data_IF_699725024200
#
_entry.id   IF_699725024200
#
_cell.length_a   1.000
_cell.length_b   1.000
_cell.length_c   1.000
_cell.angle_alpha   90.00
_cell.angle_beta   90.00
_cell.angle_gamma   90.00
#
_symmetry.space_group_name_H-M   'P 1'
#
loop_
_entity.id
_entity.type
_entity.pdbx_description
1 polymer ?
#
# COMPACT_ATOMS: atom_id res chain seq x y z
N UNK A 1 22.63 0.09 40.51
CA UNK A 1 23.55 -0.33 39.89
C UNK A 1 22.29 -1.96 39.68
N UNK A 2 21.13 -1.86 40.33
CA UNK A 2 20.51 -3.10 40.31
C UNK A 2 19.03 -2.29 39.56
N UNK A 3 18.85 -1.15 39.67
CA UNK A 3 17.63 -0.39 38.62
C UNK A 3 18.10 -0.52 37.44
N UNK A 4 19.44 -0.43 37.10
CA UNK A 4 19.55 -0.18 35.76
C UNK A 4 19.26 -2.04 34.75
N UNK A 5 19.95 -2.29 35.57
CA UNK A 5 20.23 -3.73 34.80
C UNK A 5 18.40 -4.71 34.81
N UNK A 6 17.28 -4.11 35.66
CA UNK A 6 15.88 -4.51 35.64
C UNK A 6 15.77 -3.84 34.55
N UNK A 7 15.69 -2.75 34.47
CA UNK A 7 15.13 -1.40 33.37
C UNK A 7 15.66 -2.46 31.69
N UNK A 8 17.07 -2.44 32.13
CA UNK A 8 17.65 -3.30 30.69
C UNK A 8 16.95 -4.72 30.28
N UNK A 9 16.89 -5.31 31.56
CA UNK A 9 16.03 -6.77 31.24
C UNK A 9 15.07 -6.64 30.68
N UNK A 10 14.09 -5.89 30.94
CA UNK A 10 12.71 -5.22 30.68
C UNK A 10 12.75 -4.77 29.64
N UNK A 11 13.01 -3.79 28.98
CA UNK A 11 13.16 -3.13 27.95
C UNK A 11 13.59 -4.20 26.26
N UNK A 12 14.85 -5.58 27.22
CA UNK A 12 15.10 -6.47 26.18
C UNK A 12 14.15 -7.00 25.70
N UNK A 13 13.12 -7.91 26.88
CA UNK A 13 12.25 -8.33 27.27
C UNK A 13 10.96 -7.92 25.89
N UNK A 14 10.63 -6.35 26.36
CA UNK A 14 10.13 -6.26 25.39
C UNK A 14 9.92 -5.87 23.85
N UNK A 15 11.62 -5.38 23.57
CA UNK A 15 12.12 -5.58 22.23
C UNK A 15 11.79 -7.18 21.61
N UNK A 16 12.08 -7.86 22.47
CA UNK A 16 12.22 -9.58 22.32
C UNK A 16 10.88 -9.80 21.58
N UNK A 17 9.49 -9.76 22.57
CA UNK A 17 8.34 -9.93 22.05
C UNK A 17 7.68 -9.43 21.31
N UNK A 18 8.19 -7.95 20.91
CA UNK A 18 7.53 -7.06 19.90
C UNK A 18 8.52 -8.02 18.50
N UNK A 19 9.43 -8.11 18.23
CA UNK A 19 10.53 -9.11 17.07
C UNK A 19 9.80 -10.30 17.27
N UNK A 20 9.29 -10.96 17.70
CA UNK A 20 8.05 -12.41 17.53
C UNK A 20 7.09 -11.85 17.18
N UNK A 21 6.36 -10.97 17.46
CA UNK A 21 5.02 -10.85 17.49
C UNK A 21 4.99 -10.41 15.62
N UNK A 22 5.99 -9.59 15.37
CA UNK A 22 6.24 -9.04 13.79
C UNK A 22 6.69 -10.23 13.39
N UNK A 23 7.38 -11.23 13.33
CA UNK A 23 8.01 -12.47 12.92
C UNK A 23 6.77 -13.18 12.76
N UNK A 24 5.93 -13.26 13.49
CA UNK A 24 4.44 -14.73 13.44
C UNK A 24 3.86 -13.68 12.84
N UNK A 25 3.61 -12.84 12.47
CA UNK A 25 2.26 -11.77 11.88
C UNK A 25 3.02 -12.09 10.44
N UNK A 26 3.99 -12.12 9.91
CA UNK A 26 5.30 -12.01 8.94
C UNK A 26 4.64 -13.71 8.27
N UNK A 27 5.23 -14.53 9.09
CA UNK A 27 4.71 -15.78 8.82
C UNK A 27 3.57 -16.36 8.49
N UNK A 28 2.34 -15.56 8.90
CA UNK A 28 1.27 -15.98 8.60
C UNK A 28 0.62 -15.58 7.49
N UNK A 29 1.60 -14.39 7.28
CA UNK A 29 0.94 -13.04 5.61
C UNK A 29 1.48 -14.61 4.84
N UNK A 30 2.66 -15.14 5.07
CA UNK A 30 3.28 -16.03 3.93
C UNK A 30 2.20 -17.31 3.77
N UNK A 31 2.37 -17.30 5.26
CA UNK A 31 1.40 -19.09 5.01
C UNK A 31 0.36 -18.82 4.29
N UNK A 32 -0.81 -17.75 4.51
CA UNK A 32 -1.82 -17.12 4.20
C UNK A 32 -1.85 -17.15 2.30
N UNK A 33 -0.04 -16.28 1.89
CA UNK A 33 -0.14 -16.40 0.52
C UNK A 33 -0.33 -17.39 -0.45
N UNK A 34 0.32 -18.48 0.33
CA UNK A 34 0.52 -19.57 -0.71
C UNK A 34 -0.39 -20.66 -0.31
N UNK A 35 -0.96 -20.60 0.90
CA UNK A 35 -2.61 -21.14 0.95
C UNK A 35 -3.43 -20.70 0.03
N UNK A 36 -3.87 -19.04 -0.67
CA UNK A 36 -4.30 -18.65 -1.13
C UNK A 36 -4.31 -19.37 -2.20
N UNK A 37 -3.36 -19.27 -2.97
CA UNK A 37 -2.58 -19.62 -4.28
C UNK A 37 -2.90 -20.45 -4.29
N UNK A 38 -2.92 -21.92 -3.32
CA UNK A 38 -3.28 -23.10 -3.24
C UNK A 38 -4.68 -23.24 -3.64
N UNK A 39 -5.37 -22.31 -3.46
CA UNK A 39 -7.03 -22.72 -3.63
C UNK A 39 -7.30 -21.91 -4.83
N UNK A 40 -6.50 -20.56 -5.45
CA UNK A 40 -6.90 -20.40 -7.01
C UNK A 40 -6.64 -21.18 -7.57
N UNK A 41 -5.34 -22.14 -7.45
CA UNK A 41 -5.38 -23.53 -8.56
C UNK A 41 -6.25 -23.99 -8.58
N UNK A 42 -6.71 -24.58 -7.13
CA UNK A 42 -8.09 -25.42 -7.18
C UNK A 42 -9.70 -24.80 -7.71
N UNK A 43 -9.84 -23.47 -7.62
CA UNK A 43 -10.67 -22.46 -8.28
C UNK A 43 -10.73 -22.33 -9.77
N UNK A 44 -9.67 -22.19 -10.48
CA UNK A 44 -9.31 -21.47 -11.36
C UNK A 44 -8.59 -22.06 -12.67
N UNK A 45 -7.49 -23.62 -12.24
CA UNK A 45 -7.12 -24.56 -13.18
C UNK A 45 -8.20 -26.01 -12.57
N UNK A 46 -9.42 -26.33 -13.13
CA UNK A 46 -10.52 -27.53 -12.75
C UNK A 46 -9.11 -28.22 -13.95
N UNK A 47 -9.04 -29.69 -13.65
CA UNK A 47 -8.33 -30.98 -14.57
C UNK A 47 -9.89 -31.02 -15.63
N UNK A 48 -9.21 -30.92 -17.26
CA UNK A 48 -9.85 -31.68 -18.19
C UNK A 48 -9.69 -30.32 -18.92
N UNK A 49 -9.49 -29.09 -18.93
CA UNK A 49 -9.21 -28.30 -19.68
C UNK A 49 -7.84 -27.26 -19.35
N UNK A 50 -7.67 -26.80 -20.89
CA UNK A 50 -6.87 -26.21 -21.22
C UNK A 50 -6.19 -24.48 -20.36
N UNK A 51 -6.42 -24.33 -19.04
CA UNK A 51 -6.24 -23.25 -18.20
C UNK A 51 -5.08 -22.12 -18.14
N UNK A 52 -4.34 -22.88 -19.22
CA UNK A 52 -2.96 -21.78 -19.22
C UNK A 52 -2.32 -20.66 -18.50
N UNK A 53 -3.67 -19.36 -19.40
CA UNK A 53 -3.11 -18.46 -18.77
C UNK A 53 -3.49 -18.19 -17.14
N UNK A 54 -4.58 -18.73 -16.76
CA UNK A 54 -4.37 -18.73 -15.15
C UNK A 54 -3.68 -19.42 -14.40
N UNK A 55 -2.90 -20.21 -15.14
CA UNK A 55 -2.08 -20.79 -14.57
C UNK A 55 -0.77 -20.02 -14.66
N UNK A 56 -0.36 -18.88 -15.40
CA UNK A 56 0.76 -18.29 -15.83
C UNK A 56 0.48 -17.50 -14.69
N UNK A 57 -0.24 -16.70 -14.37
CA UNK A 57 -0.87 -16.00 -13.36
C UNK A 57 -0.69 -16.11 -12.29
N UNK A 58 -1.02 -16.85 -11.89
CA UNK A 58 -0.88 -17.76 -10.68
C UNK A 58 0.30 -17.61 -10.17
N UNK A 59 0.99 -18.51 -11.08
CA UNK A 59 2.40 -19.07 -11.12
C UNK A 59 3.63 -17.83 -10.85
N UNK A 60 3.31 -16.89 -11.86
CA UNK A 60 4.17 -15.33 -12.25
C UNK A 60 3.73 -14.62 -10.45
N UNK A 61 2.12 -14.99 -9.88
CA UNK A 61 2.40 -14.20 -8.67
C UNK A 61 3.16 -15.13 -7.48
N UNK A 62 3.06 -16.30 -7.62
CA UNK A 62 4.00 -16.73 -6.61
C UNK A 62 5.21 -16.48 -6.55
N UNK A 63 5.80 -16.44 -7.74
CA UNK A 63 7.20 -16.25 -8.02
C UNK A 63 7.77 -14.78 -7.60
N UNK A 64 6.52 -13.90 -7.79
CA UNK A 64 6.76 -12.73 -7.46
C UNK A 64 6.74 -12.53 -5.66
N UNK A 65 5.70 -13.24 -5.19
CA UNK A 65 6.02 -13.22 -3.71
C UNK A 65 7.21 -14.02 -2.84
N UNK A 66 8.02 -15.00 -3.72
CA UNK A 66 9.30 -15.58 -3.72
C UNK A 66 10.23 -14.25 -3.59
N UNK A 67 10.24 -13.83 -4.84
CA UNK A 67 11.57 -12.64 -5.30
C UNK A 67 11.31 -11.60 -3.75
N UNK A 68 10.00 -11.11 -3.29
CA UNK A 68 9.54 -10.22 -2.07
C UNK A 68 10.08 -10.67 -0.65
N UNK A 69 10.61 -11.97 -0.74
CA UNK A 69 10.99 -12.51 0.23
C UNK A 69 12.64 -12.45 0.43
N UNK A 70 13.19 -12.91 -1.00
CA UNK A 70 14.41 -13.04 -0.98
C UNK A 70 15.34 -11.77 -1.02
N UNK A 71 14.42 -10.36 -1.66
CA UNK A 71 14.83 -8.81 -1.60
C UNK A 71 14.79 -8.46 -0.16
N UNK A 72 13.24 -8.79 0.59
CA UNK A 72 13.39 -8.11 2.06
C UNK A 72 14.41 -8.65 3.09
N UNK A 73 14.96 -9.68 2.43
CA UNK A 73 16.34 -10.54 3.56
C UNK A 73 17.35 -10.49 3.12
N UNK A 74 17.42 -9.86 1.73
CA UNK A 74 19.36 -9.39 1.32
C UNK A 74 19.80 -8.40 2.12
N UNK A 75 21.16 -8.58 2.42
CA UNK A 75 21.30 -8.29 4.35
C UNK A 75 21.90 -6.83 3.57
N UNK A 76 22.44 -6.32 2.24
CA UNK A 76 22.51 -4.95 1.71
C UNK A 76 21.06 -4.57 1.98
N UNK A 77 20.09 -4.77 1.87
CA UNK A 77 19.20 -3.78 1.59
C UNK A 77 18.15 -4.19 3.26
N UNK A 78 18.03 -2.85 3.81
CA UNK A 78 17.62 -2.25 4.96
C UNK A 78 15.99 -2.60 5.00
N UNK A 79 15.74 -3.86 4.49
CA UNK A 79 14.11 -4.34 4.19
C UNK A 79 13.80 -5.60 5.54
N UNK A 80 12.38 -5.15 5.68
CA UNK A 80 11.25 -5.60 6.72
C UNK A 80 10.77 -7.09 5.89
N UNK A 81 10.45 -7.74 6.53
CA UNK A 81 9.77 -8.96 6.34
C UNK A 81 8.36 -8.64 6.58
N UNK A 82 7.79 -8.31 7.46
CA UNK A 82 6.45 -8.12 7.71
C UNK A 82 5.93 -7.12 6.24
N UNK A 83 6.12 -5.98 5.63
CA UNK A 83 5.62 -5.29 4.38
C UNK A 83 6.06 -6.28 3.35
N UNK A 84 7.02 -7.15 3.40
CA UNK A 84 7.14 -7.91 2.28
C UNK A 84 5.81 -9.05 1.63
N UNK A 85 5.71 -9.38 3.41
CA UNK A 85 4.92 -10.69 3.38
C UNK A 85 3.12 -9.87 3.22
N UNK A 86 3.05 -8.68 3.71
CA UNK A 86 1.75 -7.97 3.55
C UNK A 86 1.05 -7.51 2.02
N UNK A 87 2.28 -7.41 1.57
CA UNK A 87 2.40 -6.98 -0.29
C UNK A 87 2.15 -8.08 -0.99
N UNK A 88 2.90 -9.20 -0.61
CA UNK A 88 2.61 -10.56 -1.24
C UNK A 88 1.71 -11.43 -1.06
N UNK A 89 0.70 -11.29 0.33
CA UNK A 89 -0.30 -11.53 0.18
C UNK A 89 -1.66 -10.37 -0.67
N UNK A 90 -1.17 -9.38 -0.42
CA UNK A 90 -2.32 -8.20 -1.70
C UNK A 90 -2.14 -8.56 -2.63
N UNK A 91 -0.70 -8.85 -3.68
CA UNK A 91 -0.61 -9.30 -4.78
C UNK A 91 -1.42 -10.55 -5.09
N UNK A 92 -1.51 -11.29 -4.52
CA UNK A 92 -2.09 -12.83 -4.68
C UNK A 92 -4.27 -12.68 -4.19
N UNK A 93 -4.00 -11.77 -3.66
CA UNK A 93 -5.75 -10.64 -3.48
C UNK A 93 -5.75 -10.07 -4.93
N UNK A 94 -4.91 -9.44 -5.81
CA UNK A 94 -5.18 -8.98 -6.84
C UNK A 94 -5.10 -9.93 -7.79
N UNK A 95 -4.74 -11.28 -7.92
CA UNK A 95 -4.26 -12.31 -8.49
C UNK A 95 -5.46 -12.61 -8.62
N UNK A 96 -6.18 -13.13 -7.51
CA UNK A 96 -7.80 -13.74 -7.10
C UNK A 96 -8.49 -12.60 -8.02
N UNK A 97 -8.39 -11.79 -7.56
CA UNK A 97 -9.76 -10.46 -8.00
C UNK A 97 -8.97 -10.30 -9.61
N UNK A 98 -8.08 -10.15 -10.40
CA UNK A 98 -8.20 -10.53 -11.91
C UNK A 98 -8.67 -11.96 -11.92
N UNK A 99 -8.32 -13.03 -11.62
CA UNK A 99 -9.21 -13.91 -12.21
C UNK A 99 -10.67 -13.97 -11.89
N UNK A 100 -10.95 -13.52 -10.74
CA UNK A 100 -12.53 -13.54 -10.44
C UNK A 100 -13.69 -12.84 -11.62
N UNK A 101 -12.51 -11.72 -12.50
CA UNK A 101 -12.86 -10.81 -13.42
C UNK A 101 -13.57 -11.40 -14.71
N UNK A 102 -12.56 -12.83 -14.63
CA UNK A 102 -12.82 -13.52 -16.25
C UNK A 102 -14.01 -13.41 -16.74
N UNK A 103 -14.34 -13.44 -18.31
CA UNK A 103 -15.57 -13.36 -18.94
C UNK A 103 -16.43 -14.80 -18.38
N UNK A 104 -17.76 -14.70 -18.21
CA UNK A 104 -18.64 -15.94 -17.88
C UNK A 104 -19.11 -17.44 -18.83
N UNK A 105 -18.44 -16.92 -19.80
CA UNK A 105 -18.14 -18.01 -21.02
C UNK A 105 -16.66 -18.76 -20.76
N UNK A 106 -16.09 -18.22 -20.05
CA UNK A 106 -14.95 -18.98 -20.34
C UNK A 106 -14.72 -20.17 -18.70
N UNK A 107 -14.50 -21.25 -19.19
CA UNK A 107 -14.52 -22.64 -18.29
C UNK A 107 -14.23 -22.50 -17.36
N UNK A 108 -12.78 -22.18 -17.44
CA UNK A 108 -11.80 -22.17 -16.63
C UNK A 108 -11.91 -21.39 -14.90
N UNK A 109 -13.30 -20.26 -14.82
CA UNK A 109 -13.84 -20.04 -14.14
C UNK A 109 -14.52 -20.58 -13.01
N UNK A 110 -13.98 -21.50 -12.07
CA UNK A 110 -15.33 -21.91 -11.55
C UNK A 110 -15.76 -21.23 -10.26
N UNK A 111 -15.43 -20.17 -10.23
CA UNK A 111 -16.06 -19.09 -9.26
C UNK A 111 -17.76 -18.88 -9.61
N UNK A 112 -17.73 -19.02 -10.70
CA UNK A 112 -19.52 -18.30 -11.04
C UNK A 112 -20.45 -19.62 -10.59
N UNK A 113 -20.00 -20.87 -10.35
CA UNK A 113 -21.09 -21.34 -9.51
C UNK A 113 -21.07 -21.25 -7.86
N UNK A 114 -20.04 -20.35 -7.35
CA UNK A 114 -19.70 -20.00 -5.73
C UNK A 114 -19.80 -18.73 -5.18
N UNK A 115 -19.85 -17.91 -6.73
CA UNK A 115 -19.55 -16.52 -6.42
C UNK A 115 -21.35 -16.05 -5.18
N UNK A 116 -21.38 -16.28 -4.25
CA UNK A 116 -22.68 -15.78 -3.08
C UNK A 116 -22.30 -14.13 -3.09
N UNK A 117 -22.93 -13.24 -3.45
CA UNK A 117 -22.85 -12.04 -3.03
C UNK A 117 -22.23 -11.23 -1.89
N UNK A 118 -21.25 -11.01 -2.07
CA UNK A 118 -20.21 -10.64 -1.13
C UNK A 118 -21.03 -9.57 0.26
N UNK A 119 -20.84 -10.33 1.39
CA UNK A 119 -21.55 -9.81 2.32
C UNK A 119 -21.35 -8.48 2.70
N UNK A 120 -22.40 -7.61 2.68
CA UNK A 120 -23.01 -6.72 3.59
C UNK A 120 -21.72 -6.10 4.35
N UNK A 121 -21.65 -7.04 5.20
CA UNK A 121 -20.67 -6.83 5.98
C UNK A 121 -18.73 -6.87 5.60
N UNK A 122 -18.57 -7.40 4.57
CA UNK A 122 -16.94 -6.64 3.96
C UNK A 122 -17.09 -5.43 3.03
N UNK A 123 -18.19 -5.42 2.31
CA UNK A 123 -18.13 -3.64 2.12
C UNK A 123 -18.38 -2.45 3.24
N UNK A 124 -18.50 -2.84 4.07
CA UNK A 124 -19.41 -2.09 5.71
C UNK A 124 -17.57 -1.59 6.05
N UNK A 125 -16.97 -3.35 6.41
CA UNK A 125 -15.58 -3.51 6.66
C UNK A 125 -14.48 -2.43 5.98
N UNK A 126 -14.66 -2.86 4.57
CA UNK A 126 -13.51 -2.06 3.56
C UNK A 126 -13.88 -0.67 3.73
N UNK A 127 -15.10 -0.06 3.70
CA UNK A 127 -15.35 1.33 4.19
C UNK A 127 -14.72 2.16 5.32
N UNK A 128 -15.33 1.52 6.40
CA UNK A 128 -14.28 1.70 7.84
C UNK A 128 -13.19 2.04 7.35
N UNK A 129 -12.48 1.26 7.00
CA UNK A 129 -10.68 1.05 6.84
C UNK A 129 -10.24 1.97 5.81
N UNK A 130 -10.85 2.02 5.30
CA UNK A 130 -10.48 3.29 4.10
C UNK A 130 -10.95 4.41 4.75
N UNK A 131 -11.84 5.12 5.29
CA UNK A 131 -12.20 6.30 6.19
C UNK A 131 -10.94 6.14 7.11
N UNK A 132 -10.23 5.53 7.88
CA UNK A 132 -9.71 5.36 8.90
C UNK A 132 -8.24 5.96 8.05
N UNK A 133 -7.66 4.92 7.08
CA UNK A 133 -6.94 5.03 6.29
C UNK A 133 -6.59 6.47 6.08
N UNK A 134 -7.11 7.33 5.43
CA UNK A 134 -7.68 8.38 5.41
C UNK A 134 -6.85 9.40 6.07
N UNK A 135 -8.03 9.39 7.37
CA UNK A 135 -8.17 10.36 8.47
C UNK A 135 -6.48 9.74 9.16
N UNK A 136 -6.08 8.68 9.11
CA UNK A 136 -5.03 8.87 9.88
C UNK A 136 -3.96 9.31 9.15
N UNK A 137 -3.70 9.24 7.39
CA UNK A 137 -2.96 9.91 6.08
C UNK A 137 -3.34 11.47 6.56
N UNK A 138 -4.14 11.45 6.42
CA UNK A 138 -4.34 13.30 6.79
C UNK A 138 -3.86 14.23 8.45
N UNK A 139 -3.76 13.31 9.39
CA UNK A 139 -3.23 13.14 10.58
C UNK A 139 -1.93 13.40 10.56
N UNK A 140 -1.36 12.31 10.22
CA UNK A 140 0.36 12.22 9.91
C UNK A 140 0.71 13.10 8.89
N UNK A 141 -0.14 14.04 7.87
CA UNK A 141 0.42 14.55 7.08
C UNK A 141 0.44 16.38 7.61
N UNK A 142 -0.27 16.32 8.57
CA UNK A 142 -0.79 17.92 9.48
C UNK A 142 0.57 17.83 10.87
N UNK A 143 1.00 16.71 10.89
CA UNK A 143 2.01 16.35 12.09
C UNK A 143 3.36 16.16 11.47
N UNK A 144 3.74 15.95 10.07
CA UNK A 144 5.03 15.99 9.92
C UNK A 144 5.40 16.95 9.05
N UNK A 145 4.69 17.82 9.53
CA UNK A 145 5.41 19.56 8.75
C UNK A 145 6.06 19.81 9.88
N UNK A 146 6.79 19.34 10.73
CA UNK A 146 7.74 19.26 11.54
C UNK A 146 9.18 18.63 11.29
N UNK A 147 8.98 18.17 10.66
CA UNK A 147 10.30 16.60 9.54
C UNK A 147 10.26 16.72 8.35
N UNK A 148 10.16 17.64 7.48
CA UNK A 148 10.34 17.78 6.09
C UNK A 148 11.12 19.85 6.07
N UNK A 149 11.59 20.17 6.83
CA UNK A 149 12.28 21.01 6.50
C UNK A 149 13.06 21.18 5.47
N UNK A 150 12.95 21.53 4.22
CA UNK A 150 13.71 21.60 3.27
C UNK A 150 15.27 22.13 3.53
N UNK A 151 16.47 21.45 3.67
CA UNK A 151 17.54 21.64 3.25
C UNK A 151 18.32 23.06 2.49
N UNK A 152 18.47 23.71 3.18
CA UNK A 152 19.18 24.74 2.81
C UNK A 152 19.63 24.96 1.62
N UNK A 153 19.16 25.48 -0.17
CA UNK A 153 20.35 25.52 -1.49
C UNK A 153 20.27 27.34 -1.36
N UNK A 154 21.51 27.22 -1.16
CA UNK A 154 22.30 28.69 -1.58
C UNK A 154 22.39 29.15 -3.18
N UNK A 155 21.77 30.23 -3.64
CA UNK A 155 21.88 31.01 -4.59
C UNK A 155 21.56 32.32 -4.65
N UNK A 156 22.15 33.59 -4.13
CA UNK A 156 22.76 34.24 -5.25
C UNK A 156 22.07 35.93 -4.46
N UNK A 157 22.67 36.61 -3.67
CA UNK A 157 22.98 37.88 -3.93
C UNK A 157 22.67 39.29 -3.08
N UNK A 158 23.16 39.96 -2.00
CA UNK A 158 23.32 41.05 -2.21
C UNK A 158 22.30 41.84 -0.46
N UNK A 159 22.68 42.01 0.35
CA UNK A 159 23.84 42.91 1.43
C UNK A 159 23.24 42.22 2.96
N UNK A 160 24.30 42.65 3.31
CA UNK A 160 24.28 42.91 4.76
C UNK A 160 24.62 44.37 4.77
N UNK A 161 24.01 45.20 5.76
CA UNK A 161 25.24 45.74 7.15
C UNK A 161 23.90 46.13 8.01
N UNK A 162 24.45 44.95 9.46
CA UNK A 162 24.72 45.48 10.25
C UNK A 162 24.59 46.73 11.24
N UNK A 163 23.76 46.83 12.56
CA UNK A 163 23.59 47.39 13.30
C UNK A 163 23.18 47.10 14.55
N UNK A 164 23.14 46.92 16.42
CA UNK A 164 22.90 46.26 17.41
C UNK A 164 21.83 47.10 17.98
N UNK A 165 21.02 46.54 18.90
CA UNK A 165 19.82 46.27 19.76
C UNK A 165 19.60 47.56 20.38
N UNK A 166 18.28 48.03 20.16
CA UNK A 166 17.33 48.91 21.06
C UNK A 166 15.97 49.55 20.85
N UNK A 167 15.20 48.06 21.75
CA UNK A 167 13.61 48.92 22.29
C UNK A 167 12.75 49.69 21.13
N UNK A 168 11.66 48.61 21.25
CA UNK A 168 10.04 48.80 21.81
C UNK A 168 9.55 50.08 20.47
N UNK A 169 9.13 49.93 19.75
CA UNK A 169 7.89 50.34 19.06
C UNK A 169 6.46 49.14 18.67
N UNK A 170 5.61 49.45 19.34
CA UNK A 170 3.99 48.67 18.63
C UNK A 170 4.07 48.89 17.54
N UNK A 171 4.14 48.27 16.39
CA UNK A 171 3.86 48.31 15.04
C UNK A 171 3.03 46.35 14.92
N UNK A 172 1.85 46.21 14.32
CA UNK A 172 1.62 45.44 13.82
C UNK A 172 2.30 44.56 12.85
N UNK A 173 2.67 43.60 13.44
CA UNK A 173 3.07 42.00 12.64
C UNK A 173 1.81 41.67 11.91
N UNK A 174 1.52 42.31 10.80
CA UNK A 174 0.77 41.33 9.77
C UNK A 174 1.27 40.45 9.72
N UNK A 175 0.58 39.24 10.03
CA UNK A 175 0.74 37.63 10.16
C UNK A 175 1.46 37.41 8.87
N UNK A 176 2.74 37.52 8.63
CA UNK A 176 3.54 36.94 7.53
C UNK A 176 2.91 35.39 7.45
N UNK A 177 1.96 35.20 6.48
CA UNK A 177 1.30 34.25 6.64
C UNK A 177 2.23 32.77 6.22
N UNK A 178 2.70 31.60 7.07
CA UNK A 178 4.00 30.66 7.66
C UNK A 178 3.56 30.13 6.32
N UNK A 179 4.78 29.87 5.31
CA UNK A 179 3.70 28.76 4.09
C UNK A 179 3.43 27.46 4.87
N UNK A 180 2.26 27.14 4.11
CA UNK A 180 1.75 25.86 4.82
C UNK A 180 2.47 24.79 4.50
N UNK A 181 2.95 24.13 4.63
CA UNK A 181 3.94 22.42 4.45
C UNK A 181 3.55 21.46 3.95
N UNK A 182 2.12 21.83 3.42
CA UNK A 182 1.65 20.87 2.61
C UNK A 182 0.80 21.94 1.58
N UNK A 183 1.18 21.23 0.21
CA UNK A 183 0.23 21.44 -1.14
C UNK A 183 -1.24 21.43 -1.24
N UNK A 184 -2.00 22.19 -1.04
CA UNK A 184 -3.73 22.60 -0.72
C UNK A 184 -4.29 21.99 -1.61
N UNK A 185 -3.22 22.24 -3.24
CA UNK A 185 -4.01 21.01 -4.44
C UNK A 185 -3.59 19.54 -3.74
N UNK A 186 -2.75 18.68 -3.53
CA UNK A 186 -2.78 17.69 -3.45
C UNK A 186 -3.05 17.37 -2.41
N UNK A 187 -3.72 17.84 -1.39
CA UNK A 187 -4.55 17.46 -0.18
C UNK A 187 -5.70 17.35 -0.62
N UNK A 188 -6.34 17.99 -1.76
CA UNK A 188 -7.58 18.00 -1.78
C UNK A 188 -8.04 17.02 -3.30
N UNK A 189 -6.61 16.84 -3.87
CA UNK A 189 -7.00 15.16 -4.78
C UNK A 189 -7.09 13.97 -3.73
N UNK A 190 -6.04 13.62 -2.95
CA UNK A 190 -5.99 12.63 -2.54
C UNK A 190 -8.02 12.83 -1.91
N UNK A 191 -7.87 13.49 -0.99
CA UNK A 191 -9.16 13.55 -0.75
C UNK A 191 -10.47 13.42 -1.59
N UNK A 192 -10.52 13.68 -3.18
CA UNK A 192 -11.02 13.53 -3.79
C UNK A 192 -10.92 12.12 -4.44
N UNK A 193 -9.82 11.43 -4.48
CA UNK A 193 -9.50 10.06 -4.95
C UNK A 193 -10.12 9.46 -3.54
N UNK A 194 -10.19 9.86 -2.72
CA UNK A 194 -10.97 9.21 -1.57
C UNK A 194 -12.54 9.04 -1.64
N UNK A 195 -12.72 9.94 -1.60
CA UNK A 195 -14.27 10.36 -2.12
C UNK A 195 -15.06 9.55 -3.07
N UNK A 196 -14.12 9.71 -4.37
CA UNK A 196 -14.82 8.57 -5.42
C UNK A 196 -14.63 6.96 -4.97
N UNK A 197 -13.01 6.24 -4.79
CA UNK A 197 -13.57 5.21 -3.92
C UNK A 197 -13.79 5.24 -3.20
N UNK A 198 -14.68 5.62 -2.42
CA UNK A 198 -15.93 5.59 -1.45
C UNK A 198 -17.12 5.21 -2.21
N UNK A 199 -17.30 5.84 -2.92
CA UNK A 199 -18.81 5.78 -4.01
C UNK A 199 -18.96 4.72 -5.08
N UNK A 200 -17.20 4.31 -5.31
CA UNK A 200 -17.31 2.96 -6.07
C UNK A 200 -17.94 1.74 -4.97
N UNK A 201 -16.93 1.81 -3.57
CA UNK A 201 -17.27 0.99 -2.85
C UNK A 201 -18.89 0.89 -2.19
N UNK A 202 -19.31 1.72 -2.37
CA UNK A 202 -21.13 2.43 -1.29
C UNK A 202 -22.00 1.87 -2.93
N UNK A 203 -21.79 1.89 -4.08
CA UNK A 203 -22.38 1.39 -5.25
C UNK A 203 -22.11 -0.15 -5.62
N UNK A 204 -21.15 -1.16 -4.36
CA UNK A 204 -21.11 -2.38 -4.76
C UNK A 204 -20.35 -2.59 -6.37
N UNK A 205 -19.65 -1.89 -6.60
CA UNK A 205 -18.79 -2.17 -8.06
C UNK A 205 -19.86 -2.52 -9.09
N UNK A 206 -21.32 -2.13 -9.59
CA UNK A 206 -22.22 -2.76 -9.46
C UNK A 206 -22.86 -1.18 -10.87
N UNK A 207 -22.02 -0.78 -11.46
CA UNK A 207 -22.49 0.17 -12.10
C UNK A 207 -22.82 -0.31 -13.37
N UNK A 208 -24.46 -0.70 -13.62
CA UNK A 208 -24.77 -1.13 -15.17
C UNK A 208 -25.19 0.09 -15.46
N UNK A 209 -24.33 0.28 -16.91
CA UNK A 209 -24.42 1.60 -17.60
C UNK A 209 -24.14 0.92 -19.29
N UNK A 210 -25.20 0.80 -19.78
CA UNK A 210 -25.56 0.15 -20.80
C UNK A 210 -26.46 -0.87 -21.18
N UNK A 211 -27.33 -0.74 -22.17
CA UNK A 211 -28.87 -1.79 -22.45
C UNK A 211 -28.27 -3.12 -22.54
N UNK A 212 -27.23 -3.49 -22.21
CA UNK A 212 -26.98 -5.21 -22.30
C UNK A 212 -26.03 -5.04 -21.01
N UNK A 213 -26.93 -5.95 -20.00
CA UNK A 213 -26.56 -6.50 -18.54
C UNK A 213 -24.69 -6.70 -18.29
N UNK A 214 -23.75 -6.48 -18.74
CA UNK A 214 -22.61 -6.86 -18.72
C UNK A 214 -21.94 -6.08 -17.68
N UNK A 215 -21.75 -6.54 -16.47
CA UNK A 215 -20.80 -5.97 -15.46
C UNK A 215 -19.92 -5.27 -15.73
N UNK A 216 -19.38 -3.97 -15.61
CA UNK A 216 -17.88 -3.31 -15.85
C UNK A 216 -16.76 -4.38 -15.47
N UNK A 217 -16.93 -5.00 -14.29
CA UNK A 217 -15.89 -5.46 -13.73
C UNK A 217 -15.65 -6.61 -14.20
N UNK A 218 -16.56 -7.48 -15.36
CA UNK A 218 -16.37 -9.28 -15.57
C UNK A 218 -16.39 -8.97 -17.13
N UNK A 219 -14.87 -9.11 -17.65
CA UNK A 219 -14.52 -9.29 -19.02
C UNK A 219 -12.83 -8.89 -18.62
N UNK A 220 -12.63 -9.62 -20.22
CA UNK A 220 -10.44 -9.86 -20.35
C UNK A 220 -9.91 -8.40 -20.06
N UNK A 221 -10.53 -7.12 -19.85
CA UNK A 221 -10.04 -5.77 -20.02
C UNK A 221 -9.60 -5.72 -17.75
N UNK A 222 -10.92 -6.01 -17.93
CA UNK A 222 -10.84 -6.16 -16.22
C UNK A 222 -9.89 -6.79 -15.43
N UNK A 223 -9.45 -7.74 -16.21
CA UNK A 223 -8.93 -8.78 -15.87
C UNK A 223 -7.12 -8.07 -15.76
N UNK A 224 -7.11 -7.64 -17.17
CA UNK A 224 -5.84 -6.88 -17.47
C UNK A 224 -5.17 -5.70 -16.44
N UNK A 225 -6.44 -5.06 -16.20
CA UNK A 225 -6.22 -3.80 -15.69
C UNK A 225 -5.95 -4.38 -14.01
N UNK A 226 -6.59 -4.89 -13.42
CA UNK A 226 -6.00 -5.41 -11.94
C UNK A 226 -4.98 -6.48 -12.50
N UNK A 227 -4.54 -7.11 -13.17
CA UNK A 227 -3.02 -8.08 -13.22
C UNK A 227 -1.65 -6.98 -13.74
N UNK A 228 -2.09 -6.13 -14.21
CA UNK A 228 -1.28 -4.65 -14.62
C UNK A 228 -0.97 -3.88 -13.28
N UNK A 229 -2.12 -4.10 -12.63
CA UNK A 229 -1.91 -2.95 -11.45
C UNK A 229 -0.79 -3.67 -10.75
N UNK A 230 -0.57 -5.31 -10.43
CA UNK A 230 -0.20 -6.24 -9.38
C UNK A 230 1.31 -6.22 -9.97
N UNK A 231 1.41 -5.97 -11.12
CA UNK A 231 2.93 -6.40 -11.65
C UNK A 231 3.21 -4.59 -11.10
N UNK A 232 2.74 -3.47 -11.68
CA UNK A 232 3.48 -2.36 -11.00
C UNK A 232 3.37 -2.13 -9.84
N UNK A 233 2.46 -2.80 -8.87
CA UNK A 233 2.72 -2.80 -7.40
C UNK A 233 3.83 -3.38 -7.22
N UNK A 234 3.93 -4.83 -7.60
CA UNK A 234 5.56 -5.25 -7.37
C UNK A 234 6.70 -4.89 -8.09
N UNK A 235 6.47 -4.23 -9.10
CA UNK A 235 7.76 -3.48 -9.42
C UNK A 235 8.34 -2.21 -8.59
N UNK A 236 6.83 -1.17 -8.19
CA UNK A 236 6.69 0.20 -7.36
C UNK A 236 7.95 -0.93 -5.71
N UNK A 237 7.35 -1.53 -5.32
CA UNK A 237 7.89 -2.57 -4.11
C UNK A 237 9.64 -2.62 -3.99
N UNK A 238 9.92 -3.74 -5.40
CA UNK A 238 11.04 -3.74 -5.60
C UNK A 238 12.10 -2.89 -5.86
N UNK A 239 11.78 -1.72 -6.35
CA UNK A 239 12.62 -0.50 -6.59
C UNK A 239 12.15 0.25 -5.34
N UNK A 240 10.93 0.29 -4.44
CA UNK A 240 11.13 1.00 -3.01
C UNK A 240 12.53 0.32 -2.23
N UNK A 241 12.87 -0.69 -2.31
CA UNK A 241 13.88 -1.85 -1.08
C UNK A 241 15.33 -1.23 -2.32
N UNK A 242 15.23 -1.33 -3.58
CA UNK A 242 16.75 -1.39 -4.36
C UNK A 242 17.65 -0.01 -5.09
N UNK A 243 16.24 1.17 -4.86
CA UNK A 243 16.52 2.59 -5.42
C UNK A 243 17.48 2.74 -3.97
N UNK A 244 17.27 2.68 -2.86
CA UNK A 244 18.61 3.34 -1.56
C UNK A 244 19.31 2.63 -2.10
N UNK A 245 19.93 1.32 -2.94
CA UNK A 245 21.21 0.81 -2.92
C UNK A 245 21.83 1.16 -4.68
N UNK A 246 21.15 1.17 -5.48
CA UNK A 246 21.76 2.14 -6.62
C UNK A 246 22.04 3.78 -6.47
N UNK A 247 21.29 4.27 -6.19
CA UNK A 247 21.45 5.79 -5.74
C UNK A 247 22.15 6.48 -4.27
N UNK A 248 22.57 6.01 -3.73
CA UNK A 248 23.20 6.60 -2.50
C UNK A 248 23.36 7.80 -2.34
N UNK A 249 23.42 7.87 -3.04
CA UNK A 249 23.63 9.55 -2.84
C UNK A 249 22.37 11.00 -3.13
N UNK A 250 21.47 9.96 -3.03
CA UNK A 250 19.87 10.50 -3.07
C UNK A 250 19.12 10.26 -1.68
N UNK A 251 18.81 11.52 -1.29
CA UNK A 251 18.07 11.39 -0.09
C UNK A 251 16.29 10.85 -0.72
N UNK A 252 16.05 10.08 -0.05
CA UNK A 252 14.38 9.17 -0.01
C UNK A 252 13.13 8.84 0.97
#
# INVERSE_FOLDING_TARGET
MHLSSVQNIFLLTLHQCRYMALLVVSVVCYIGSFAFSGLLFHWFTPSGQDCGLNMFFIVSTLILVFVFAIVALHPKVNGSLLPASVIGLYCTYLCYSGLSSEPRDYECNGLHNHSKAMSTGSLTLGLCTTILSVVYSAVRAGSSATVLSAPDSPRAGADKPLLPFSKADEEETKDVPKPVTYSYSFFHLIFSLASMYSAMLLTGWSTSVGESGKLVDVGWPSVWVRIATQWATAGLFIWSLVAPLLFPDREF
#
